data_IF_991646686213
#
_entry.id   IF_991646686213
#
_cell.length_a   1.000
_cell.length_b   1.000
_cell.length_c   1.000
_cell.angle_alpha   90.00
_cell.angle_beta   90.00
_cell.angle_gamma   90.00
#
_symmetry.space_group_name_H-M   'P 1'
#
loop_
_entity.id
_entity.type
_entity.pdbx_description
1 polymer ?
#
# COMPACT_ATOMS: atom_id res chain seq x y z
N UNK A 1 19.61 26.11 -82.89
CA UNK A 1 20.18 25.94 -82.05
C UNK A 1 20.75 27.04 -80.90
N UNK A 2 20.04 26.25 -79.38
CA UNK A 2 19.86 27.46 -78.33
C UNK A 2 20.94 26.77 -77.33
N UNK A 3 21.87 27.47 -77.27
CA UNK A 3 23.27 26.93 -76.21
C UNK A 3 22.61 27.08 -74.89
N UNK A 4 22.57 25.79 -73.88
CA UNK A 4 22.08 25.91 -72.42
C UNK A 4 23.47 26.51 -71.45
N UNK A 5 23.60 27.08 -70.96
CA UNK A 5 24.52 27.69 -69.58
C UNK A 5 24.91 26.17 -69.07
N UNK A 6 26.39 26.23 -69.07
CA UNK A 6 27.13 25.36 -68.25
C UNK A 6 26.90 25.76 -66.76
N UNK A 7 26.69 25.13 -65.59
CA UNK A 7 26.56 25.19 -64.80
C UNK A 7 27.78 25.05 -64.18
N UNK A 8 28.48 26.80 -63.21
CA UNK A 8 29.55 26.61 -62.77
C UNK A 8 29.94 26.30 -61.79
N UNK A 9 31.51 25.75 -61.35
CA UNK A 9 31.28 25.25 -59.93
C UNK A 9 30.89 26.13 -58.66
N UNK A 10 30.13 25.52 -57.59
CA UNK A 10 29.84 26.49 -56.78
C UNK A 10 30.67 26.99 -55.57
N UNK A 11 30.52 28.46 -54.73
CA UNK A 11 31.78 29.09 -54.01
C UNK A 11 31.91 28.15 -52.95
N UNK A 12 33.47 28.31 -52.80
CA UNK A 12 34.31 27.70 -51.61
C UNK A 12 33.65 27.38 -50.72
N UNK A 13 32.83 28.13 -50.07
CA UNK A 13 32.28 28.76 -48.53
C UNK A 13 31.42 27.89 -48.53
N UNK A 14 30.21 27.64 -49.54
CA UNK A 14 29.11 26.87 -49.32
C UNK A 14 29.36 25.36 -49.42
N UNK A 15 30.48 24.88 -49.88
CA UNK A 15 30.55 23.49 -50.07
C UNK A 15 31.29 23.10 -48.51
N UNK A 16 32.31 24.13 -48.50
CA UNK A 16 32.65 23.81 -46.74
C UNK A 16 31.75 23.73 -45.72
N UNK A 17 30.81 24.18 -45.97
CA UNK A 17 29.25 24.42 -44.95
C UNK A 17 28.72 23.37 -45.30
N UNK A 18 28.05 22.80 -46.27
CA UNK A 18 27.64 21.22 -46.57
C UNK A 18 28.22 20.54 -45.78
N UNK A 19 29.83 19.87 -45.96
CA UNK A 19 30.65 19.16 -45.61
C UNK A 19 30.57 19.11 -44.13
N UNK A 20 30.95 20.04 -43.01
CA UNK A 20 30.33 20.32 -41.78
C UNK A 20 29.05 19.80 -41.63
N UNK A 21 28.05 20.33 -42.28
CA UNK A 21 27.11 20.24 -41.98
C UNK A 21 26.51 17.94 -42.07
N UNK A 22 27.20 17.89 -42.60
CA UNK A 22 26.89 16.45 -43.15
C UNK A 22 27.52 15.84 -41.62
N UNK A 23 28.64 16.49 -41.84
CA UNK A 23 29.33 15.47 -40.52
C UNK A 23 28.99 15.39 -39.35
N UNK A 24 28.21 16.72 -39.09
CA UNK A 24 27.47 17.02 -38.09
C UNK A 24 26.60 15.98 -37.76
N UNK A 25 26.13 15.66 -38.89
CA UNK A 25 24.34 15.03 -38.99
C UNK A 25 25.10 13.45 -38.85
N UNK A 26 26.20 12.94 -39.35
CA UNK A 26 26.99 11.83 -39.04
C UNK A 26 27.37 11.84 -37.79
N UNK A 27 27.84 12.12 -36.98
CA UNK A 27 28.10 12.34 -35.44
C UNK A 27 26.81 12.34 -34.98
N UNK A 28 25.67 13.00 -34.84
CA UNK A 28 24.55 12.61 -34.27
C UNK A 28 23.85 11.73 -34.75
N UNK A 29 24.01 10.99 -35.97
CA UNK A 29 23.48 9.72 -35.98
C UNK A 29 24.42 8.77 -35.39
N UNK A 30 25.69 8.46 -35.37
CA UNK A 30 26.77 7.35 -34.53
C UNK A 30 26.10 7.39 -33.23
N UNK A 31 25.60 8.50 -32.36
CA UNK A 31 25.39 8.58 -30.80
C UNK A 31 23.88 8.07 -30.71
N UNK A 32 22.79 7.51 -31.47
CA UNK A 32 21.81 7.11 -31.18
C UNK A 32 21.88 5.27 -30.73
N UNK A 33 22.39 5.28 -29.48
CA UNK A 33 22.60 3.85 -28.94
C UNK A 33 20.93 3.46 -29.40
N UNK A 34 20.85 2.59 -29.11
CA UNK A 34 19.57 1.97 -29.52
C UNK A 34 18.58 2.06 -28.07
N UNK A 35 17.53 2.77 -28.41
CA UNK A 35 16.70 2.67 -27.06
C UNK A 35 16.38 1.33 -26.49
N UNK A 36 16.93 0.79 -25.73
CA UNK A 36 16.31 -0.44 -25.49
C UNK A 36 15.57 -0.80 -24.50
N UNK A 37 13.89 -0.79 -25.20
CA UNK A 37 12.90 -0.60 -24.36
C UNK A 37 12.59 -2.04 -22.92
N UNK A 38 13.43 -1.18 -21.99
CA UNK A 38 13.20 -1.51 -20.69
C UNK A 38 12.26 -2.20 -20.30
N UNK A 39 12.09 -3.65 -19.62
CA UNK A 39 10.83 -4.19 -19.02
C UNK A 39 9.94 -3.16 -18.64
N UNK A 40 9.37 -3.09 -19.24
CA UNK A 40 7.83 -2.21 -18.48
C UNK A 40 6.90 -2.74 -18.39
N UNK A 41 5.86 -2.92 -17.44
CA UNK A 41 4.46 -3.37 -16.97
C UNK A 41 3.68 -2.27 -17.75
N UNK A 42 3.03 -2.31 -18.16
CA UNK A 42 2.10 -0.91 -18.87
C UNK A 42 1.19 -1.35 -18.14
N UNK A 43 -0.09 -0.39 -16.53
CA UNK A 43 -1.07 -0.48 -15.98
C UNK A 43 -1.73 0.69 -16.59
N UNK A 44 -2.62 0.04 -18.14
CA UNK A 44 -3.94 1.16 -18.31
C UNK A 44 -4.63 0.50 -19.37
N UNK A 45 -5.55 0.82 -19.40
CA UNK A 45 -6.93 0.41 -20.60
C UNK A 45 -6.36 -0.94 -21.11
N UNK A 46 -7.20 -1.67 -21.08
CA UNK A 46 -7.91 -3.28 -21.70
C UNK A 46 -7.80 -3.96 -20.74
N UNK A 47 -8.26 -5.51 -21.09
CA UNK A 47 -7.56 -6.70 -20.44
C UNK A 47 -6.28 -6.82 -19.64
N UNK A 48 -5.94 -6.80 -18.82
CA UNK A 48 -4.40 -6.53 -17.84
C UNK A 48 -4.46 -8.13 -17.67
N UNK A 49 -3.33 -7.98 -18.46
CA UNK A 49 -2.64 -9.53 -17.97
C UNK A 49 -1.57 -9.57 -16.95
N UNK A 50 -1.44 -10.53 -15.65
CA UNK A 50 -0.06 -10.27 -15.27
C UNK A 50 1.07 -11.21 -15.79
N UNK A 51 2.33 -10.23 -15.80
CA UNK A 51 3.54 -10.56 -16.33
C UNK A 51 4.10 -12.04 -15.64
N UNK A 52 4.46 -13.18 -16.54
CA UNK A 52 5.19 -14.31 -16.34
C UNK A 52 6.49 -13.97 -15.60
N UNK A 53 6.73 -14.59 -14.42
CA UNK A 53 7.75 -14.11 -14.13
C UNK A 53 8.63 -15.01 -13.27
N UNK A 54 9.75 -15.49 -12.99
CA UNK A 54 10.90 -16.63 -12.37
C UNK A 54 11.37 -16.30 -11.18
N UNK A 55 11.06 -17.20 -10.60
CA UNK A 55 12.20 -16.10 -9.02
C UNK A 55 12.89 -17.56 -8.41
N UNK A 56 14.14 -17.55 -8.95
CA UNK A 56 14.92 -19.31 -8.32
C UNK A 56 15.11 -18.89 -7.19
N UNK A 57 15.53 -20.41 -6.25
CA UNK A 57 15.66 -20.36 -5.29
C UNK A 57 17.00 -19.88 -5.06
N UNK A 58 16.70 -18.92 -3.78
CA UNK A 58 18.44 -18.47 -3.61
C UNK A 58 19.52 -19.46 -3.04
N UNK A 59 20.67 -19.15 -3.79
CA UNK A 59 21.60 -20.61 -3.30
C UNK A 59 22.54 -20.36 -2.29
N UNK A 60 23.47 -20.78 -1.96
CA UNK A 60 24.13 -21.23 -0.16
C UNK A 60 23.23 -21.77 0.65
N UNK A 61 22.94 -20.84 1.90
CA UNK A 61 21.98 -21.75 2.92
C UNK A 61 20.62 -22.08 2.33
N UNK A 62 20.36 -23.27 2.33
CA UNK A 62 19.64 -23.92 1.71
C UNK A 62 17.68 -23.51 2.09
N UNK A 63 18.18 -23.26 3.81
CA UNK A 63 16.78 -23.18 4.40
C UNK A 63 16.21 -21.77 4.69
N UNK A 64 17.32 -20.88 4.36
CA UNK A 64 17.21 -19.28 4.45
C UNK A 64 17.03 -18.45 2.61
N UNK A 65 17.50 -19.73 1.90
CA UNK A 65 17.55 -19.26 0.35
C UNK A 65 16.14 -19.87 -0.08
N UNK A 66 15.27 -20.61 0.37
CA UNK A 66 14.43 -21.26 0.23
C UNK A 66 13.00 -19.97 1.08
N UNK A 67 13.45 -19.97 2.11
CA UNK A 67 12.39 -18.78 2.99
C UNK A 67 12.41 -17.46 1.92
N UNK A 68 13.69 -17.05 2.01
CA UNK A 68 13.51 -15.48 1.11
C UNK A 68 12.73 -15.97 -0.30
N UNK A 69 13.18 -16.59 -1.42
CA UNK A 69 12.78 -16.94 -3.02
C UNK A 69 10.95 -16.88 -2.50
N UNK A 70 10.57 -17.72 -1.46
CA UNK A 70 9.31 -18.55 -1.25
C UNK A 70 8.34 -16.68 -0.53
N UNK A 71 9.13 -15.87 -0.19
CA UNK A 71 8.34 -14.81 0.25
C UNK A 71 8.11 -13.72 -0.84
N UNK A 72 9.57 -13.68 -1.64
CA UNK A 72 9.60 -13.04 -2.64
C UNK A 72 8.07 -13.64 -4.02
N UNK A 73 8.57 -14.72 -4.14
CA UNK A 73 7.11 -15.19 -4.82
C UNK A 73 5.84 -14.95 -4.76
N UNK A 74 5.14 -15.25 -2.85
CA UNK A 74 4.30 -15.29 -2.80
C UNK A 74 3.59 -13.40 -2.66
N UNK A 75 4.36 -12.28 -2.11
CA UNK A 75 4.17 -11.13 -2.74
C UNK A 75 3.95 -10.82 -4.03
N UNK A 76 5.44 -11.47 -4.83
CA UNK A 76 4.99 -10.89 -6.45
C UNK A 76 3.64 -11.57 -6.83
N UNK A 77 2.71 -12.59 -6.19
CA UNK A 77 1.87 -13.38 -6.86
C UNK A 77 0.58 -12.33 -6.44
N UNK A 78 0.63 -12.43 -5.06
CA UNK A 78 -0.39 -11.35 -4.36
C UNK A 78 -0.81 -10.18 -4.74
N UNK A 79 0.78 -9.53 -5.60
CA UNK A 79 0.66 -8.02 -6.31
C UNK A 79 -0.53 -7.96 -7.41
N UNK A 80 -0.76 -9.14 -7.75
CA UNK A 80 -1.60 -9.47 -8.90
C UNK A 80 -1.09 -8.73 -10.62
N UNK A 81 0.24 -8.23 -10.13
CA UNK A 81 0.51 -7.96 -11.12
C UNK A 81 1.73 -8.94 -12.07
N UNK A 82 2.09 -9.98 -11.50
CA UNK A 82 2.97 -11.28 -11.70
C UNK A 82 2.29 -12.66 -11.88
N UNK A 83 2.65 -13.72 -12.63
CA UNK A 83 2.07 -14.78 -12.43
C UNK A 83 3.75 -15.77 -12.35
N UNK A 84 4.27 -15.94 -11.23
CA UNK A 84 5.29 -16.79 -11.03
C UNK A 84 5.43 -17.92 -11.41
N UNK A 85 6.45 -18.61 -12.89
CA UNK A 85 6.51 -19.73 -12.73
C UNK A 85 6.82 -20.90 -11.80
N UNK A 86 6.04 -21.67 -11.88
CA UNK A 86 6.16 -22.76 -11.22
C UNK A 86 7.57 -23.49 -11.28
N UNK A 87 8.53 -24.04 -10.27
CA UNK A 87 9.70 -24.52 -10.32
C UNK A 87 10.13 -25.98 -10.76
N UNK A 88 8.82 -26.87 -11.01
CA UNK A 88 8.73 -27.95 -11.82
C UNK A 88 9.12 -27.73 -13.09
N UNK A 89 9.01 -26.20 -13.77
CA UNK A 89 9.06 -26.39 -15.40
C UNK A 89 10.30 -25.32 -15.43
N UNK A 90 11.11 -24.88 -14.19
CA UNK A 90 12.38 -24.11 -14.82
C UNK A 90 13.52 -24.95 -15.69
N UNK A 91 13.76 -24.91 -16.71
CA UNK A 91 14.97 -25.22 -17.41
C UNK A 91 16.13 -25.40 -16.94
N UNK A 92 16.72 -24.88 -15.81
CA UNK A 92 17.73 -24.90 -15.09
C UNK A 92 17.82 -24.19 -13.41
N UNK A 93 18.81 -24.63 -12.61
CA UNK A 93 18.77 -23.73 -11.67
C UNK A 93 19.90 -23.11 -11.53
N UNK A 94 19.89 -21.59 -11.84
CA UNK A 94 20.28 -20.48 -12.61
C UNK A 94 21.22 -20.45 -11.45
N UNK A 95 22.71 -20.09 -11.15
CA UNK A 95 24.13 -20.10 -11.05
C UNK A 95 23.98 -18.33 -10.45
N UNK A 96 24.49 -17.62 -9.13
CA UNK A 96 23.93 -16.52 -9.03
C UNK A 96 25.47 -16.23 -9.30
N UNK A 97 26.22 -16.26 -9.47
CA UNK A 97 27.94 -15.67 -9.98
C UNK A 97 27.79 -16.43 -11.61
N UNK A 98 26.78 -16.58 -12.62
CA UNK A 98 27.24 -16.55 -13.76
C UNK A 98 25.85 -15.72 -14.49
N UNK A 99 25.88 -15.48 -15.39
CA UNK A 99 24.63 -14.96 -15.97
C UNK A 99 23.86 -16.51 -16.75
N UNK A 100 22.46 -16.47 -16.48
CA UNK A 100 21.44 -17.14 -16.76
C UNK A 100 21.67 -17.41 -18.52
N UNK A 101 21.18 -19.13 -18.98
CA UNK A 101 20.75 -19.06 -20.00
C UNK A 101 19.92 -19.00 -20.88
N UNK A 102 19.75 -17.45 -20.92
CA UNK A 102 18.58 -16.96 -21.58
C UNK A 102 17.63 -17.27 -22.70
N UNK A 103 18.26 -18.08 -23.83
CA UNK A 103 17.54 -19.19 -24.86
C UNK A 103 16.40 -20.08 -24.08
N UNK A 104 16.70 -21.10 -22.82
CA UNK A 104 16.21 -21.62 -22.32
C UNK A 104 15.19 -20.91 -21.02
N UNK A 105 15.12 -19.65 -20.31
CA UNK A 105 14.57 -19.15 -19.87
C UNK A 105 13.18 -18.75 -21.02
N UNK A 106 13.87 -17.99 -22.25
CA UNK A 106 12.75 -17.78 -22.97
C UNK A 106 11.33 -18.77 -23.49
N UNK A 107 12.22 -19.97 -23.46
CA UNK A 107 11.56 -21.50 -24.39
C UNK A 107 10.34 -21.62 -23.26
N UNK A 108 10.57 -21.03 -21.77
CA UNK A 108 9.40 -20.89 -20.90
C UNK A 108 7.93 -20.00 -20.47
N UNK A 109 7.98 -18.70 -21.88
CA UNK A 109 7.45 -17.98 -22.01
C UNK A 109 7.87 -16.90 -20.64
N UNK A 110 8.65 -16.74 -19.64
CA UNK A 110 8.44 -16.12 -18.94
C UNK A 110 9.97 -14.46 -19.09
N UNK A 111 9.11 -13.52 -18.58
CA UNK A 111 9.62 -12.31 -18.97
C UNK A 111 10.88 -11.83 -18.08
N UNK A 112 11.11 -11.62 -16.81
CA UNK A 112 11.61 -11.50 -15.66
C UNK A 112 12.27 -12.71 -15.22
N UNK A 113 13.33 -12.53 -14.72
CA UNK A 113 14.03 -13.98 -13.53
C UNK A 113 14.63 -13.42 -12.66
N UNK A 114 14.42 -13.62 -11.33
CA UNK A 114 14.81 -13.03 -10.20
C UNK A 114 16.09 -14.53 -9.70
N UNK A 115 17.08 -14.01 -9.65
CA UNK A 115 17.93 -14.85 -8.88
C UNK A 115 18.69 -14.42 -7.61
N UNK A 116 18.99 -15.24 -6.69
CA UNK A 116 19.72 -14.70 -5.59
C UNK A 116 20.59 -15.48 -5.04
N UNK A 117 21.04 -15.21 -4.04
CA UNK A 117 22.51 -15.84 -2.98
C UNK A 117 22.02 -15.45 -1.44
N UNK A 118 21.92 -16.37 -0.54
CA UNK A 118 22.47 -16.04 0.89
C UNK A 118 22.83 -17.14 1.43
N UNK A 119 24.62 -15.94 1.44
CA UNK A 119 25.06 -16.36 2.56
C UNK A 119 25.87 -15.85 4.06
N UNK A 120 26.48 -15.97 4.80
CA UNK A 120 26.96 -15.23 6.21
C UNK A 120 28.53 -14.64 5.64
N UNK A 121 28.35 -13.26 6.38
CA UNK A 121 29.63 -13.08 6.12
C UNK A 121 30.80 -13.10 7.37
N UNK A 122 31.90 -12.94 7.58
CA UNK A 122 32.88 -13.20 8.82
C UNK A 122 32.30 -12.85 10.32
N UNK A 123 31.13 -11.69 10.31
CA UNK A 123 30.34 -11.26 11.66
C UNK A 123 29.68 -12.40 11.49
N UNK A 124 29.01 -13.16 11.15
CA UNK A 124 28.23 -14.28 10.87
C UNK A 124 26.36 -13.70 10.91
N UNK A 125 26.64 -12.26 10.37
CA UNK A 125 25.69 -11.95 10.11
C UNK A 125 25.33 -12.12 8.40
N UNK A 126 23.63 -12.07 8.29
CA UNK A 126 23.54 -12.81 7.11
C UNK A 126 23.73 -11.82 5.80
N UNK A 127 24.54 -12.18 4.56
CA UNK A 127 24.28 -11.37 3.18
C UNK A 127 23.20 -12.40 2.81
N UNK A 128 22.24 -10.92 1.99
CA UNK A 128 21.35 -11.68 0.56
C UNK A 128 21.54 -10.43 -0.50
N UNK A 129 21.97 -11.97 -1.55
CA UNK A 129 21.95 -11.21 -3.00
C UNK A 129 20.95 -11.15 -3.39
N UNK A 130 20.76 -10.19 -4.20
CA UNK A 130 19.64 -10.86 -5.37
C UNK A 130 19.70 -10.25 -6.88
N UNK A 131 19.49 -10.54 -7.63
CA UNK A 131 19.48 -10.03 -9.46
C UNK A 131 18.26 -10.05 -9.89
N UNK A 132 17.39 -8.93 -10.72
CA UNK A 132 16.51 -9.14 -11.74
C UNK A 132 16.96 -8.85 -12.94
N UNK A 133 17.03 -10.10 -13.76
CA UNK A 133 17.27 -9.89 -15.45
C UNK A 133 15.90 -9.93 -16.05
N UNK A 134 15.96 -8.91 -17.39
CA UNK A 134 15.08 -9.11 -18.28
C UNK A 134 15.73 -10.33 -19.02
N UNK A 135 14.39 -11.36 -19.25
CA UNK A 135 14.88 -12.68 -20.07
C UNK A 135 14.65 -12.11 -21.31
N UNK A 136 14.01 -11.44 -22.33
CA UNK A 136 14.00 -11.35 -23.60
C UNK A 136 14.93 -10.40 -23.94
N UNK A 137 15.85 -9.21 -23.46
CA UNK A 137 17.04 -8.55 -23.93
C UNK A 137 18.65 -9.71 -23.08
N UNK A 138 18.15 -10.02 -22.02
CA UNK A 138 19.64 -10.93 -21.01
C UNK A 138 20.45 -9.68 -20.36
N UNK A 139 19.39 -8.74 -20.32
CA UNK A 139 20.21 -7.43 -19.29
C UNK A 139 20.10 -7.37 -18.09
N UNK A 140 20.59 -7.40 -17.11
CA UNK A 140 20.63 -7.00 -15.86
C UNK A 140 19.88 -6.00 -15.45
N UNK A 141 18.40 -5.85 -14.88
CA UNK A 141 17.93 -4.66 -14.99
C UNK A 141 17.81 -3.74 -13.54
N UNK A 142 18.02 -4.50 -12.38
CA UNK A 142 18.68 -4.30 -11.02
C UNK A 142 19.59 -5.21 -10.41
N UNK A 143 20.29 -5.07 -8.96
CA UNK A 143 20.67 -6.29 -8.26
C UNK A 143 21.24 -5.16 -6.72
N UNK A 144 20.72 -5.84 -5.53
CA UNK A 144 21.14 -5.28 -4.42
C UNK A 144 21.71 -6.13 -3.56
N UNK A 145 22.49 -5.56 -2.38
CA UNK A 145 22.48 -6.76 -1.32
C UNK A 145 22.12 -6.37 0.27
N UNK A 146 21.58 -6.69 0.55
CA UNK A 146 21.37 -6.80 2.15
C UNK A 146 22.12 -7.40 3.16
N UNK A 147 22.79 -6.31 4.37
CA UNK A 147 22.96 -7.27 5.50
C UNK A 147 22.37 -7.22 6.56
N UNK A 148 21.70 -8.25 6.86
CA UNK A 148 20.67 -8.26 8.20
C UNK A 148 20.97 -9.30 8.79
N UNK A 149 20.01 -9.63 10.21
CA UNK A 149 20.46 -10.92 11.14
C UNK A 149 19.59 -11.78 10.67
N UNK A 150 19.87 -13.23 11.00
CA UNK A 150 18.98 -14.17 10.88
C UNK A 150 17.22 -14.34 10.76
N UNK A 151 16.86 -13.71 12.39
CA UNK A 151 15.71 -13.24 12.22
C UNK A 151 14.56 -11.99 11.07
N UNK A 152 15.29 -11.44 10.17
CA UNK A 152 14.94 -10.41 9.59
C UNK A 152 15.35 -10.88 8.34
N UNK A 153 15.32 -12.33 7.66
CA UNK A 153 15.11 -13.46 6.42
C UNK A 153 14.28 -12.84 6.08
N UNK A 154 13.06 -13.34 6.43
CA UNK A 154 11.44 -12.70 5.63
C UNK A 154 11.65 -11.49 5.48
N UNK A 155 11.78 -10.50 6.16
CA UNK A 155 12.05 -8.99 6.08
C UNK A 155 12.47 -8.65 4.50
N UNK A 156 13.53 -9.31 4.81
CA UNK A 156 14.78 -9.06 3.24
C UNK A 156 14.12 -9.44 2.12
N UNK A 157 13.06 -10.31 2.17
CA UNK A 157 12.26 -11.32 0.93
C UNK A 157 10.91 -10.05 0.73
N UNK A 158 10.32 -9.20 1.98
CA UNK A 158 9.59 -8.08 1.52
C UNK A 158 10.36 -6.78 0.56
N UNK A 159 11.56 -6.70 1.20
CA UNK A 159 12.17 -5.99 0.70
C UNK A 159 12.80 -6.15 -0.84
N UNK A 160 13.04 -6.96 -1.07
CA UNK A 160 13.74 -7.61 -2.62
C UNK A 160 11.89 -7.56 -3.45
N UNK A 161 11.24 -7.59 -2.58
CA UNK A 161 9.64 -7.79 -3.72
C UNK A 161 9.41 -6.24 -4.44
N UNK A 162 9.63 -5.45 -2.91
CA UNK A 162 9.69 -4.03 -3.45
C UNK A 162 10.45 -3.25 -4.33
N UNK A 163 11.65 -3.89 -4.39
CA UNK A 163 12.98 -3.61 -5.51
C UNK A 163 12.28 -3.96 -6.67
N UNK A 164 11.80 -5.21 -7.14
CA UNK A 164 11.50 -5.74 -8.12
C UNK A 164 10.32 -5.39 -8.54
N UNK A 165 9.55 -5.17 -7.87
CA UNK A 165 8.04 -4.30 -7.82
C UNK A 165 7.80 -3.28 -8.73
N UNK A 166 8.95 -2.60 -7.57
CA UNK A 166 9.32 -1.06 -8.12
C UNK A 166 9.82 -0.76 -9.31
N UNK A 167 10.63 -2.16 -9.66
CA UNK A 167 11.50 -1.71 -11.15
C UNK A 167 10.86 -2.16 -12.14
N UNK A 168 10.04 -2.80 -12.40
CA UNK A 168 8.64 -3.16 -13.40
C UNK A 168 7.43 -2.75 -13.68
N UNK A 169 7.43 -2.67 -12.29
CA UNK A 169 6.01 -1.26 -12.45
C UNK A 169 5.77 0.02 -12.32
N UNK A 170 6.79 0.77 -12.00
CA UNK A 170 6.75 2.15 -11.70
C UNK A 170 5.95 2.52 -10.42
N UNK A 171 5.50 1.60 -9.88
CA UNK A 171 4.89 1.56 -8.56
C UNK A 171 5.55 2.13 -7.28
N UNK A 172 5.57 2.87 -6.34
CA UNK A 172 5.88 2.71 -5.15
C UNK A 172 6.08 1.34 -4.30
N UNK A 173 6.78 1.49 -3.34
CA UNK A 173 6.82 -0.44 -2.45
C UNK A 173 5.67 -0.11 -1.58
N UNK A 174 5.56 -1.44 -1.08
CA UNK A 174 4.63 -1.77 0.01
C UNK A 174 4.62 -3.02 0.99
N UNK A 175 5.37 -4.03 0.25
CA UNK A 175 5.65 -5.01 1.15
C UNK A 175 6.48 -5.40 2.14
N UNK A 176 7.08 -4.56 2.44
CA UNK A 176 8.09 -4.16 3.56
C UNK A 176 7.06 -3.36 4.38
N UNK A 177 5.85 -3.76 5.37
CA UNK A 177 5.08 -2.92 5.81
C UNK A 177 4.11 -4.15 6.73
N UNK A 178 2.97 -3.49 7.75
CA UNK A 178 2.57 -4.21 8.43
C UNK A 178 0.95 -4.11 8.48
N UNK A 179 0.33 -4.95 9.24
CA UNK A 179 -1.00 -4.87 9.21
C UNK A 179 -1.20 -4.97 10.53
N UNK A 180 -2.16 -4.28 10.98
CA UNK A 180 -3.11 -4.10 12.79
C UNK A 180 -4.52 -4.61 12.45
N UNK A 181 -4.83 -4.79 13.16
CA UNK A 181 -6.26 -5.91 13.14
C UNK A 181 -6.69 -6.08 14.42
N UNK A 182 -7.99 -5.93 14.63
CA UNK A 182 -8.85 -6.73 15.77
C UNK A 182 -9.13 -7.71 15.77
N UNK A 183 -8.47 -8.62 16.56
CA UNK A 183 -8.81 -10.53 16.36
C UNK A 183 -9.70 -10.42 17.65
N UNK A 184 -11.01 -11.44 17.02
CA UNK A 184 -12.45 -11.47 17.51
C UNK A 184 -12.30 -12.82 18.19
N UNK A 185 -11.96 -13.64 19.11
CA UNK A 185 -12.10 -14.71 19.22
C UNK A 185 -13.10 -14.98 20.70
N UNK A 186 -13.62 -16.27 20.70
CA UNK A 186 -14.91 -16.93 21.50
C UNK A 186 -16.42 -16.42 21.08
N UNK A 187 -17.34 -16.69 22.11
CA UNK A 187 -18.97 -16.75 21.32
C UNK A 187 -18.84 -15.71 21.05
N UNK A 188 -20.12 -15.41 20.29
CA UNK A 188 -20.18 -14.03 19.64
C UNK A 188 -21.09 -12.90 20.59
N UNK A 189 -21.61 -13.76 21.78
CA UNK A 189 -21.97 -13.11 22.40
C UNK A 189 -21.27 -12.59 23.06
N UNK A 190 -19.99 -12.66 23.59
CA UNK A 190 -18.64 -12.33 24.69
C UNK A 190 -17.61 -12.94 23.46
N UNK A 191 -17.18 -11.76 22.63
CA UNK A 191 -15.94 -12.05 21.79
C UNK A 191 -15.08 -11.38 22.36
N UNK A 192 -14.01 -11.87 22.77
CA UNK A 192 -12.54 -11.23 23.36
C UNK A 192 -12.05 -10.60 22.10
N UNK A 193 -11.83 -9.19 22.31
CA UNK A 193 -11.17 -8.41 20.98
C UNK A 193 -9.94 -7.86 21.37
N UNK A 194 -8.63 -8.39 20.57
CA UNK A 194 -7.32 -7.76 20.89
C UNK A 194 -6.84 -7.52 19.83
N UNK A 195 -5.52 -6.47 19.87
CA UNK A 195 -5.09 -5.69 18.84
C UNK A 195 -3.53 -6.28 18.61
N UNK A 196 -3.91 -6.92 17.83
CA UNK A 196 -2.92 -8.31 16.89
C UNK A 196 -2.07 -7.39 15.54
N UNK A 197 -0.88 -7.58 15.37
CA UNK A 197 -0.09 -6.87 14.33
C UNK A 197 0.51 -8.40 13.20
N UNK A 198 0.73 -8.28 12.09
CA UNK A 198 1.36 -9.22 11.06
C UNK A 198 1.99 -8.28 10.23
N UNK A 199 2.75 -9.61 9.48
CA UNK A 199 3.19 -8.65 8.37
C UNK A 199 2.18 -8.27 7.71
N UNK A 200 2.27 -7.41 6.26
CA UNK A 200 1.17 -7.89 5.05
C UNK A 200 0.60 -8.98 4.24
N UNK A 201 1.65 -10.12 4.84
CA UNK A 201 0.85 -11.51 3.33
C UNK A 201 0.28 -12.08 5.14
N UNK A 202 0.21 -11.65 6.12
CA UNK A 202 -0.48 -12.79 7.28
C UNK A 202 0.42 -13.41 7.80
N UNK A 203 1.68 -13.63 8.20
CA UNK A 203 2.50 -14.26 8.53
C UNK A 203 3.16 -13.26 9.77
N UNK A 204 3.94 -13.86 10.99
CA UNK A 204 4.48 -13.02 11.97
C UNK A 204 3.41 -12.25 12.66
N UNK A 205 2.65 -12.94 13.42
CA UNK A 205 1.06 -12.66 14.10
C UNK A 205 1.29 -12.57 15.08
N UNK A 206 1.71 -11.13 15.85
CA UNK A 206 1.32 -11.23 17.30
C UNK A 206 0.48 -10.49 17.83
N UNK A 207 -0.16 -10.70 19.22
CA UNK A 207 -0.88 -9.70 20.32
C UNK A 207 -0.01 -8.62 20.75
N UNK A 208 -0.49 -7.55 20.60
CA UNK A 208 -0.57 -6.19 21.07
C UNK A 208 -1.13 -6.31 22.72
N UNK A 209 -2.02 -6.37 22.90
CA UNK A 209 -2.95 -6.32 23.89
C UNK A 209 -3.35 -7.99 24.28
N UNK A 210 -3.63 -8.26 25.87
CA UNK A 210 -3.91 -9.33 26.11
C UNK A 210 -5.68 -9.31 26.41
N UNK A 211 -5.98 -8.95 25.62
CA UNK A 211 -8.12 -8.51 25.72
C UNK A 211 -8.64 -8.57 26.87
N UNK A 212 -7.81 -8.22 28.11
CA UNK A 212 -8.78 -8.06 29.47
C UNK A 212 -9.86 -6.70 28.58
N UNK A 213 -9.35 -5.72 28.06
CA UNK A 213 -10.28 -4.60 27.65
C UNK A 213 -10.83 -4.48 26.30
N UNK A 214 -12.14 -4.78 26.15
CA UNK A 214 -12.02 -4.41 24.65
C UNK A 214 -11.30 -3.15 23.71
N UNK A 215 -11.16 -3.82 22.67
CA UNK A 215 -10.05 -3.13 21.60
C UNK A 215 -10.82 -2.36 20.02
N UNK A 216 -11.17 -1.35 19.83
CA UNK A 216 -11.89 -1.15 18.68
C UNK A 216 -10.71 0.31 17.90
N UNK A 217 -10.80 0.09 16.13
CA UNK A 217 -10.68 1.10 15.79
C UNK A 217 -9.21 1.21 16.04
N UNK A 218 -8.28 0.68 15.29
CA UNK A 218 -6.88 0.76 15.59
C UNK A 218 -6.28 1.57 14.13
N UNK A 219 -5.33 2.63 14.54
CA UNK A 219 -4.78 3.32 13.14
C UNK A 219 -3.15 3.05 13.55
N UNK A 220 -2.86 3.42 12.29
CA UNK A 220 -1.46 3.46 12.29
C UNK A 220 -1.08 4.80 12.27
N UNK A 221 0.08 5.31 13.20
CA UNK A 221 0.69 6.58 12.58
C UNK A 221 1.38 6.61 11.33
N UNK A 222 1.37 7.63 10.02
CA UNK A 222 1.86 7.32 8.92
C UNK A 222 3.25 7.54 8.78
N UNK A 223 3.82 8.18 9.89
CA UNK A 223 4.96 8.88 10.41
C UNK A 223 6.09 7.77 11.29
N UNK A 224 5.20 7.38 11.85
CA UNK A 224 5.84 6.23 12.91
C UNK A 224 5.38 5.05 13.13
N UNK A 225 5.46 3.69 13.75
CA UNK A 225 4.95 2.53 14.43
C UNK A 225 4.28 2.73 15.57
N UNK A 226 3.66 4.14 15.91
CA UNK A 226 3.19 3.80 16.77
C UNK A 226 1.19 3.59 16.20
N UNK A 227 0.57 3.21 17.15
CA UNK A 227 -1.02 2.87 16.83
C UNK A 227 -1.52 3.62 17.73
N UNK A 228 -2.80 4.59 16.99
CA UNK A 228 -4.15 4.77 18.17
C UNK A 228 -5.25 3.50 18.23
N UNK A 229 -5.58 3.76 19.10
CA UNK A 229 -6.78 2.78 19.33
C UNK A 229 -7.67 3.25 20.28
N UNK A 230 -9.09 2.88 20.65
CA UNK A 230 -9.86 3.16 21.72
C UNK A 230 -9.98 1.72 22.29
N UNK A 231 -10.06 1.72 23.82
CA UNK A 231 -9.78 0.30 24.43
C UNK A 231 -11.12 0.73 25.59
N UNK A 232 -12.17 0.21 26.15
CA UNK A 232 -12.73 0.20 26.78
C UNK A 232 -12.79 -1.46 28.28
N UNK A 233 -12.88 -0.71 29.28
CA UNK A 233 -12.58 -1.63 30.18
C UNK A 233 -14.18 -1.59 30.71
N UNK A 234 -14.16 -3.24 31.39
CA UNK A 234 -16.11 -3.40 31.83
C UNK A 234 -16.42 -2.48 32.64
N UNK A 235 -17.83 -1.65 32.62
CA UNK A 235 -17.97 -0.79 33.32
C UNK A 235 -17.23 0.58 33.47
N UNK A 236 -16.30 1.17 32.85
CA UNK A 236 -15.50 2.28 31.95
C UNK A 236 -15.77 2.73 30.81
N UNK A 237 -15.54 4.05 31.05
CA UNK A 237 -16.13 4.72 29.45
C UNK A 237 -14.76 4.62 28.96
N UNK A 238 -15.42 4.31 27.46
CA UNK A 238 -14.03 4.41 26.54
C UNK A 238 -12.82 5.43 26.27
N UNK A 239 -11.92 5.22 26.13
CA UNK A 239 -10.62 5.40 26.03
C UNK A 239 -9.36 5.72 24.67
N UNK A 240 -9.41 6.61 24.89
CA UNK A 240 -8.30 6.92 23.66
C UNK A 240 -6.81 6.21 23.63
N UNK A 241 -6.05 5.82 23.48
CA UNK A 241 -4.88 5.21 23.86
C UNK A 241 -3.68 5.47 22.77
N UNK A 242 -2.44 5.25 22.86
CA UNK A 242 -1.62 5.28 21.75
C UNK A 242 -0.77 4.17 22.35
N UNK A 243 0.07 3.72 21.60
CA UNK A 243 1.09 2.65 21.58
C UNK A 243 2.30 2.75 20.57
N UNK A 244 3.20 2.70 21.06
CA UNK A 244 4.32 2.26 20.14
C UNK A 244 5.09 1.20 20.08
N UNK A 245 4.93 0.68 18.80
CA UNK A 245 4.98 -0.87 18.62
C UNK A 245 6.51 -1.27 18.73
N UNK A 246 7.87 -0.57 18.95
CA UNK A 246 9.01 -0.44 18.78
C UNK A 246 9.21 -0.98 20.31
N UNK A 247 9.12 -0.07 21.02
CA UNK A 247 8.96 0.40 22.50
C UNK A 247 8.41 -0.14 23.35
N UNK A 248 7.27 -0.37 23.21
CA UNK A 248 6.13 -1.08 23.82
C UNK A 248 5.45 0.04 24.74
N UNK A 249 5.99 1.15 24.84
CA UNK A 249 5.41 2.70 25.48
C UNK A 249 3.68 2.96 25.42
N UNK A 250 3.04 2.78 26.40
CA UNK A 250 1.78 3.57 25.75
C UNK A 250 1.32 4.76 26.60
N UNK A 251 0.40 5.15 26.14
CA UNK A 251 -0.19 6.93 26.94
C UNK A 251 -1.40 6.63 26.16
N UNK A 252 -2.53 6.77 27.86
CA UNK A 252 -3.64 6.96 27.41
C UNK A 252 -4.17 8.46 27.04
N UNK A 253 -4.78 9.09 26.56
CA UNK A 253 -4.52 10.34 25.65
C UNK A 253 -6.58 10.57 26.37
N UNK A 254 -6.44 11.88 27.09
CA UNK A 254 -7.22 12.20 28.04
C UNK A 254 -8.43 11.48 28.59
N UNK A 255 -8.72 12.79 29.95
CA UNK A 255 -10.04 12.06 30.52
C UNK A 255 -11.00 12.47 29.71
N UNK A 256 -11.94 11.83 29.05
CA UNK A 256 -12.95 12.67 28.12
C UNK A 256 -14.14 11.73 28.83
N UNK A 257 -14.57 13.49 29.34
CA UNK A 257 -16.04 12.67 30.00
C UNK A 257 -17.21 12.65 29.05
N UNK A 258 -16.94 12.54 27.89
CA UNK A 258 -17.13 12.51 26.73
C UNK A 258 -17.07 11.32 25.52
N UNK A 259 -17.78 10.18 25.15
CA UNK A 259 -17.31 9.49 23.99
C UNK A 259 -16.25 9.96 22.52
N UNK A 260 -15.30 9.65 22.96
CA UNK A 260 -14.66 9.76 21.79
C UNK A 260 -14.11 8.61 21.03
N UNK A 261 -14.46 9.01 19.70
CA UNK A 261 -13.98 7.59 18.26
C UNK A 261 -13.66 8.12 17.38
N UNK A 262 -12.85 6.67 16.98
CA UNK A 262 -12.12 6.60 15.33
C UNK A 262 -11.07 7.55 15.57
N UNK A 263 -9.96 7.12 16.07
CA UNK A 263 -8.71 8.51 16.26
C UNK A 263 -8.55 8.19 14.70
N UNK A 264 -7.55 9.09 14.45
CA UNK A 264 -6.38 9.17 13.39
C UNK A 264 -5.10 9.70 13.81
N UNK A 265 -3.95 9.70 13.26
CA UNK A 265 -3.15 10.93 13.34
C UNK A 265 -3.20 11.54 12.27
N UNK A 266 -2.52 12.70 12.37
CA UNK A 266 -2.08 13.31 11.61
C UNK A 266 -0.80 12.82 10.69
N UNK A 267 -0.71 13.63 9.21
CA UNK A 267 0.53 13.09 8.62
C UNK A 267 1.91 13.09 9.28
N UNK A 268 2.19 14.65 10.10
CA UNK A 268 3.15 14.50 11.27
C UNK A 268 3.47 13.38 12.17
N UNK A 269 2.39 12.33 12.71
CA UNK A 269 1.89 11.85 13.66
C UNK A 269 2.15 12.27 14.80
N UNK A 270 1.84 13.85 15.15
CA UNK A 270 1.70 15.21 16.36
C UNK A 270 0.28 15.05 16.69
N UNK A 271 -0.36 14.92 15.92
CA UNK A 271 -1.81 15.31 16.24
C UNK A 271 -2.46 14.44 16.02
N UNK A 272 -3.87 14.23 16.98
CA UNK A 272 -4.71 13.07 16.62
C UNK A 272 -6.40 14.18 16.17
N UNK A 273 -7.23 13.02 15.19
CA UNK A 273 -8.48 14.03 14.85
C UNK A 273 -9.01 12.78 14.97
N UNK A 274 -10.41 13.64 16.26
CA UNK A 274 -11.70 12.13 16.52
C UNK A 274 -12.55 12.67 16.13
N UNK A 275 -13.88 11.92 16.74
CA UNK A 275 -15.20 12.39 17.20
C UNK A 275 -15.32 12.67 18.38
N UNK A 276 -15.97 13.53 18.74
CA UNK A 276 -16.12 13.52 20.29
C UNK A 276 -17.77 13.72 20.68
N UNK A 277 -18.20 12.58 21.15
CA UNK A 277 -19.36 12.95 21.33
C UNK A 277 -20.35 13.69 22.49
N UNK A 278 -20.84 14.79 22.69
CA UNK A 278 -21.23 15.80 23.48
C UNK A 278 -23.11 15.51 23.20
N UNK A 279 -23.87 15.56 24.46
CA UNK A 279 -25.28 16.07 24.61
C UNK A 279 -26.06 15.40 23.10
N UNK A 280 -25.82 14.30 22.56
CA UNK A 280 -26.16 13.71 21.34
C UNK A 280 -25.90 13.81 20.26
N UNK A 281 -25.16 14.96 20.25
CA UNK A 281 -24.43 15.16 18.60
C UNK A 281 -22.93 14.69 18.94
N UNK A 282 -21.83 14.53 17.66
CA UNK A 282 -20.76 14.50 17.79
C UNK A 282 -20.34 15.07 16.81
N UNK A 283 -19.17 15.61 17.19
CA UNK A 283 -18.42 16.63 16.44
C UNK A 283 -16.53 16.03 16.15
N UNK A 284 -16.20 16.33 15.05
CA UNK A 284 -14.63 16.44 14.93
C UNK A 284 -13.76 17.43 15.65
N UNK A 285 -12.76 16.47 16.58
CA UNK A 285 -12.01 17.51 17.26
C UNK A 285 -10.45 17.04 17.08
N UNK A 286 -10.12 18.08 16.78
CA UNK A 286 -8.13 17.32 17.03
C UNK A 286 -7.64 17.94 18.49
N UNK A 287 -6.54 16.57 18.33
CA UNK A 287 -5.74 16.86 19.89
C UNK A 287 -4.27 16.86 19.22
N UNK A 288 -3.67 17.72 20.10
CA UNK A 288 -2.38 17.79 20.33
C UNK A 288 -1.39 16.67 21.51
N UNK A 289 -0.42 15.50 20.80
CA UNK A 289 -0.58 14.46 21.49
C UNK A 289 -0.11 14.90 22.32
N UNK A 290 1.83 15.86 22.61
CA UNK A 290 2.45 16.04 23.95
C UNK A 290 1.08 17.29 24.97
N UNK A 291 0.99 17.98 24.02
CA UNK A 291 0.30 19.16 25.25
C UNK A 291 -0.71 18.82 25.77
N UNK A 292 -1.83 18.14 25.00
CA UNK A 292 -3.19 17.50 24.87
C UNK A 292 -4.31 18.63 24.25
N UNK A 293 -3.53 19.63 24.36
CA UNK A 293 -4.95 20.64 23.73
C UNK A 293 -5.36 20.59 22.27
N UNK A 294 -7.05 20.72 22.97
CA UNK A 294 -7.74 20.04 21.65
C UNK A 294 -8.67 21.33 21.02
N UNK A 295 -8.83 21.15 19.73
CA UNK A 295 -9.09 22.79 18.83
C UNK A 295 -11.16 21.93 18.38
N UNK A 296 -11.88 22.53 17.92
CA UNK A 296 -12.84 21.82 17.40
C UNK A 296 -12.66 22.26 16.22
N UNK A 297 -13.51 21.03 15.22
CA UNK A 297 -13.00 21.26 13.74
C UNK A 297 -14.45 21.63 13.26
N UNK A 298 -15.35 20.66 14.10
CA UNK A 298 -16.84 21.19 13.38
C UNK A 298 -17.37 21.69 15.20
N UNK A 299 -18.59 21.91 14.85
CA UNK A 299 -19.74 22.44 15.80
C UNK A 299 -20.70 22.28 15.28
N UNK A 300 -22.13 21.84 16.48
CA UNK A 300 -23.64 21.72 15.72
C UNK A 300 -24.52 20.87 16.24
N UNK A 301 -25.57 20.56 15.35
CA UNK A 301 -26.25 19.49 15.76
C UNK A 301 -26.39 17.81 15.08
N UNK A 302 -25.04 18.23 13.81
CA UNK A 302 -24.77 16.66 13.52
C UNK A 302 -24.03 16.30 13.77
N UNK A 303 -23.98 14.52 13.52
CA UNK A 303 -23.43 13.69 13.46
C UNK A 303 -22.30 13.59 12.78
N UNK A 304 -20.91 13.96 13.16
CA UNK A 304 -19.95 14.14 12.58
C UNK A 304 -19.06 12.74 13.52
N UNK A 305 -18.19 12.42 12.45
CA UNK A 305 -17.61 11.07 12.95
C UNK A 305 -16.64 10.33 11.89
N UNK A 306 -16.07 9.48 12.31
CA UNK A 306 -14.71 8.81 11.22
C UNK A 306 -13.46 10.00 10.63
N UNK A 307 -13.31 11.10 11.34
CA UNK A 307 -12.32 11.39 10.46
C UNK A 307 -10.95 10.78 9.82
N UNK A 308 -10.57 11.34 8.84
CA UNK A 308 -9.11 11.01 8.64
C UNK A 308 -8.67 12.44 7.64
N UNK A 309 -7.39 12.71 7.81
CA UNK A 309 -6.31 13.82 7.01
C UNK A 309 -6.31 13.25 5.85
N UNK A 310 -6.14 14.55 5.11
CA UNK A 310 -5.36 14.49 3.94
C UNK A 310 -4.25 14.28 3.86
N UNK A 311 -2.93 13.34 3.11
CA UNK A 311 -1.83 13.10 3.29
C UNK A 311 -0.80 14.31 3.19
N UNK A 312 -1.30 15.88 2.92
CA UNK A 312 -0.52 16.99 3.04
C UNK A 312 -1.05 17.79 4.36
N UNK A 313 -2.02 17.13 5.07
CA UNK A 313 -2.36 17.76 6.34
C UNK A 313 -3.57 18.51 6.03
N UNK A 314 -3.60 19.55 4.99
CA UNK A 314 -4.37 20.21 4.76
C UNK A 314 -6.18 20.34 4.80
N UNK A 315 -6.95 19.17 4.32
CA UNK A 315 -7.49 18.67 5.02
C UNK A 315 -7.92 17.66 5.61
N UNK A 316 -9.50 17.57 6.30
CA UNK A 316 -10.33 16.46 6.99
C UNK A 316 -11.22 15.93 6.01
N UNK A 317 -11.16 14.42 5.37
CA UNK A 317 -12.63 13.70 5.24
C UNK A 317 -13.39 13.51 6.00
N UNK A 318 -14.30 13.38 6.35
CA UNK A 318 -15.16 12.99 7.75
C UNK A 318 -16.59 12.28 7.39
N UNK A 319 -17.56 11.53 8.12
CA UNK A 319 -19.17 10.99 8.25
C UNK A 319 -19.94 11.90 8.65
N UNK A 320 -20.85 12.90 8.08
CA UNK A 320 -21.47 13.53 8.74
C UNK A 320 -23.58 13.19 8.15
N UNK A 321 -24.13 13.41 8.80
CA UNK A 321 -25.74 13.64 8.48
C UNK A 321 -26.24 14.64 8.24
N UNK A 322 -25.54 16.13 8.17
CA UNK A 322 -26.12 17.20 8.03
C UNK A 322 -26.75 17.62 6.72
N UNK A 323 -26.47 16.71 6.09
CA UNK A 323 -27.59 16.48 4.57
C UNK A 323 -28.62 15.37 4.51
N UNK A 324 -29.11 15.09 6.30
CA UNK A 324 -30.02 14.05 6.30
C UNK A 324 -30.13 13.05 6.16
N UNK A 325 -28.84 12.35 5.26
CA UNK A 325 -28.29 10.56 5.63
C UNK A 325 -26.84 11.15 5.82
N UNK A 326 -26.30 9.93 6.10
CA UNK A 326 -24.56 9.97 6.49
C UNK A 326 -24.06 9.99 5.07
N UNK A 327 -22.95 10.80 5.34
CA UNK A 327 -22.15 11.24 3.86
C UNK A 327 -20.74 11.47 3.95
N UNK A 328 -19.87 10.70 3.09
CA UNK A 328 -18.90 11.74 3.04
C UNK A 328 -18.21 12.97 2.79
N UNK A 329 -17.71 14.08 3.65
CA UNK A 329 -17.87 15.22 3.26
C UNK A 329 -16.00 15.27 3.69
N UNK A 330 -15.55 16.30 3.29
CA UNK A 330 -14.04 17.17 3.12
C UNK A 330 -14.63 19.01 3.62
N UNK A 331 -13.63 18.95 4.42
CA UNK A 331 -13.09 20.33 4.92
C UNK A 331 -11.79 20.46 5.54
N UNK A 332 -11.66 21.87 5.38
CA UNK A 332 -9.78 22.27 5.56
C UNK A 332 -9.74 21.78 7.09
N UNK A 333 -8.41 21.61 7.30
CA UNK A 333 -7.98 21.00 8.71
C UNK A 333 -8.35 22.18 9.83
N UNK A 334 -8.99 23.50 9.41
CA UNK A 334 -8.88 24.43 10.79
C UNK A 334 -10.87 24.64 10.61
N UNK A 335 -11.45 23.19 10.12
CA UNK A 335 -12.75 23.24 10.12
C UNK A 335 -13.66 24.15 8.98
N UNK A 336 -12.57 24.85 8.06
CA UNK A 336 -13.38 25.54 6.91
C UNK A 336 -14.15 25.08 6.52
N UNK A 337 -14.71 25.54 5.36
CA UNK A 337 -15.39 24.72 4.01
C UNK A 337 -15.90 23.67 3.80
N UNK A 338 -16.97 23.09 4.91
CA UNK A 338 -17.15 21.87 4.87
C UNK A 338 -17.87 21.49 3.25
N UNK A 339 -17.96 20.94 2.78
CA UNK A 339 -18.71 20.11 1.68
C UNK A 339 -18.79 18.71 1.66
N UNK A 340 -19.59 18.24 1.13
CA UNK A 340 -20.24 17.26 0.58
C UNK A 340 -19.19 16.22 -0.80
N UNK A 341 -18.99 15.21 -0.51
CA UNK A 341 -18.33 14.24 -1.69
C UNK A 341 -18.89 13.15 -2.46
N UNK A 342 -20.02 12.76 -1.56
CA UNK A 342 -20.58 11.51 -2.20
C UNK A 342 -22.22 11.58 -2.16
N UNK A 343 -22.94 11.44 -3.39
CA UNK A 343 -23.86 11.58 -3.95
C UNK A 343 -24.79 10.03 -4.12
N UNK A 344 -25.91 10.40 -4.62
CA UNK A 344 -26.53 9.09 -4.88
C UNK A 344 -27.66 8.70 -3.61
N UNK A 345 -28.45 7.41 -3.92
CA UNK A 345 -28.79 6.61 -2.76
C UNK A 345 -27.84 5.80 -2.35
N UNK A 346 -28.34 5.61 -0.90
CA UNK A 346 -27.70 5.06 0.64
C UNK A 346 -26.85 5.79 1.09
N UNK A 347 -26.23 5.49 2.29
CA UNK A 347 -25.25 6.28 3.12
C UNK A 347 -23.20 5.98 3.00
N UNK A 348 -22.59 6.80 3.30
CA UNK A 348 -21.54 6.52 2.90
C UNK A 348 -20.97 6.71 3.80
N UNK A 349 -19.77 6.17 4.82
CA UNK A 349 -19.58 6.23 5.92
C UNK A 349 -17.68 5.93 5.67
N UNK A 350 -17.62 6.03 7.19
CA UNK A 350 -15.52 5.62 7.70
C UNK A 350 -14.60 5.76 6.24
N UNK A 351 -14.62 7.30 5.79
CA UNK A 351 -13.68 7.52 4.57
C UNK A 351 -12.43 7.38 5.29
N UNK A 352 -11.22 7.21 3.77
CA UNK A 352 -9.52 6.95 4.07
C UNK A 352 -9.72 7.32 3.14
N UNK A 353 -8.09 8.50 3.17
CA UNK A 353 -7.30 9.06 2.54
C UNK A 353 -6.35 8.17 2.12
N UNK A 354 -6.36 8.27 0.09
CA UNK A 354 -4.95 7.72 0.06
C UNK A 354 -3.55 8.50 0.38
N UNK A 355 -2.87 7.55 0.63
CA UNK A 355 -1.33 8.32 0.72
C UNK A 355 -0.34 9.08 -0.28
N UNK A 356 -1.45 8.83 -1.56
CA UNK A 356 -1.01 9.57 -2.72
C UNK A 356 -2.05 11.18 -2.80
N UNK A 357 -3.00 11.28 -1.76
CA UNK A 357 -3.72 12.15 -2.14
C UNK A 357 -4.78 12.23 -2.79
N UNK A 358 -5.10 11.23 -3.87
CA UNK A 358 -5.53 11.37 -5.54
C UNK A 358 -6.91 10.99 -4.99
N UNK A 359 -7.07 9.82 -4.12
CA UNK A 359 -8.23 8.87 -3.46
C UNK A 359 -8.80 8.87 -2.27
N UNK A 360 -10.32 8.98 -2.21
CA UNK A 360 -10.70 8.62 -1.12
C UNK A 360 -11.76 7.59 -1.06
N UNK A 361 -11.09 6.20 0.08
CA UNK A 361 -11.83 5.53 0.17
C UNK A 361 -13.42 4.82 0.69
N UNK A 362 -14.53 4.56 0.98
CA UNK A 362 -15.24 4.65 1.90
C UNK A 362 -16.01 3.52 1.74
N UNK A 363 -16.76 2.87 3.07
CA UNK A 363 -17.70 2.26 3.05
C UNK A 363 -19.40 2.56 2.15
N UNK A 364 -19.61 2.60 1.48
CA UNK A 364 -21.17 2.72 0.73
C UNK A 364 -22.34 1.66 1.06
N UNK A 365 -23.49 2.28 1.76
CA UNK A 365 -24.27 1.17 1.72
C UNK A 365 -25.28 1.46 0.19
N UNK A 366 -25.56 0.00 0.00
CA UNK A 366 -26.30 -0.02 -1.39
C UNK A 366 -26.53 -1.25 -1.67
N UNK A 367 -27.52 -1.79 -2.03
CA UNK A 367 -28.28 -2.97 -3.04
C UNK A 367 -28.46 -3.84 -1.82
N UNK A 368 -28.75 -2.94 -0.71
CA UNK A 368 -29.23 -4.26 0.94
C UNK A 368 -27.82 -4.82 1.13
N UNK A 369 -26.40 -4.68 0.42
CA UNK A 369 -25.25 -4.32 0.90
C UNK A 369 -24.29 -3.21 1.21
N UNK A 370 -23.08 -4.07 1.64
CA UNK A 370 -21.99 -2.87 1.88
C UNK A 370 -20.96 -2.81 0.80
N UNK A 371 -20.55 -1.79 0.15
CA UNK A 371 -19.39 -1.69 -1.35
C UNK A 371 -18.28 -0.90 -0.62
N UNK A 372 -17.01 -1.29 -1.20
CA UNK A 372 -16.08 -0.46 -0.78
C UNK A 372 -15.96 0.32 -2.28
N UNK A 373 -15.93 1.44 -2.10
CA UNK A 373 -16.09 2.56 -2.95
C UNK A 373 -14.64 3.47 -2.64
N UNK A 374 -14.17 4.28 -4.07
CA UNK A 374 -13.31 4.95 -4.32
C UNK A 374 -13.81 6.18 -4.89
N UNK A 375 -13.40 7.68 -4.64
CA UNK A 375 -13.84 8.34 -5.31
C UNK A 375 -12.44 9.79 -5.17
N UNK A 376 -12.11 11.01 -6.14
CA UNK A 376 -11.56 11.73 -6.01
C UNK A 376 -12.03 12.61 -4.70
N UNK A 377 -11.16 13.60 -4.15
CA UNK A 377 -11.24 14.06 -3.37
C UNK A 377 -12.46 15.53 -3.23
N UNK A 378 -12.78 15.89 -4.34
CA UNK A 378 -13.85 17.08 -5.00
C UNK A 378 -15.45 15.67 -5.32
N UNK A 379 -15.13 14.39 -5.37
CA UNK A 379 -16.09 13.89 -5.31
C UNK A 379 -16.84 12.99 -6.68
N UNK A 380 -15.60 13.52 -7.98
CA UNK A 380 -15.71 12.89 -9.07
C UNK A 380 -15.53 11.28 -9.21
N UNK A 381 -15.35 11.14 -9.95
CA UNK A 381 -15.22 10.09 -10.56
C UNK A 381 -15.08 7.88 -9.57
N UNK A 382 -16.52 8.80 -8.88
CA UNK A 382 -16.91 7.36 -8.23
C UNK A 382 -16.53 6.45 -8.64
N UNK A 383 -16.02 5.13 -7.83
CA UNK A 383 -16.44 3.77 -8.77
C UNK A 383 -16.45 2.51 -7.48
N UNK A 384 -17.38 1.65 -7.72
CA UNK A 384 -17.08 0.15 -6.78
C UNK A 384 -16.20 -0.27 -7.11
N UNK A 385 -15.10 -0.89 -6.27
CA UNK A 385 -14.10 -1.46 -5.82
C UNK A 385 -14.66 -2.98 -5.76
N UNK A 386 -15.61 -3.67 -5.05
CA UNK A 386 -15.91 -4.76 -4.22
C UNK A 386 -17.18 -4.59 -3.33
N UNK A 387 -18.10 -5.50 -3.52
CA UNK A 387 -19.51 -5.51 -3.13
C UNK A 387 -19.76 -6.43 -2.31
N UNK A 388 -20.32 -6.67 -1.21
CA UNK A 388 -20.44 -7.89 -0.67
C UNK A 388 -21.74 -8.15 0.81
N UNK A 389 -22.10 -8.94 1.57
CA UNK A 389 -23.00 -8.29 2.70
C UNK A 389 -22.34 -7.50 3.62
N UNK A 390 -21.23 -7.59 3.93
CA UNK A 390 -20.65 -6.65 4.96
C UNK A 390 -19.55 -6.04 4.89
N UNK A 391 -19.29 -5.00 3.76
CA UNK A 391 -17.61 -4.93 3.80
C UNK A 391 -17.66 -3.07 4.31
N UNK A 392 -16.60 -3.07 5.07
CA UNK A 392 -16.32 -2.25 5.67
C UNK A 392 -15.20 -1.79 6.26
N UNK A 393 -14.38 -0.49 6.59
CA UNK A 393 -13.42 -0.22 7.50
C UNK A 393 -12.27 -0.24 6.90
N UNK A 394 -12.05 0.44 5.38
CA UNK A 394 -11.06 0.58 4.59
C UNK A 394 -10.33 1.48 4.79
N UNK A 395 -9.16 0.92 4.36
CA UNK A 395 -7.09 1.90 4.77
C UNK A 395 -6.73 1.36 3.42
N UNK A 396 -5.62 2.25 3.06
CA UNK A 396 -4.98 1.86 1.80
C UNK A 396 -3.57 1.76 2.20
N UNK A 397 -2.97 0.48 1.05
CA UNK A 397 -1.50 0.17 1.02
C UNK A 397 -0.33 1.13 1.29
N UNK A 398 0.01 1.44 1.89
CA UNK A 398 1.72 2.47 1.74
C UNK A 398 1.60 2.93 0.21
N UNK A 399 2.05 2.46 -0.72
CA UNK A 399 1.98 3.22 -2.22
C UNK A 399 0.31 3.92 -2.47
N UNK A 400 -0.91 3.54 -1.61
CA UNK A 400 -2.14 4.01 -2.13
C UNK A 400 -2.40 2.92 -3.93
N UNK A 401 -2.57 1.86 -4.15
CA UNK A 401 -2.71 1.19 -5.13
C UNK A 401 -3.60 0.10 -4.36
N UNK A 402 -3.72 -0.11 -3.22
CA UNK A 402 -4.54 -1.34 -2.52
C UNK A 402 -5.27 -0.85 -1.19
N UNK A 403 -6.42 -1.34 -1.25
CA UNK A 403 -7.49 -0.67 -0.13
C UNK A 403 -7.59 -2.35 0.72
N UNK A 404 -7.12 -2.41 1.44
CA UNK A 404 -7.76 -3.32 2.64
C UNK A 404 -8.85 -2.82 3.67
N UNK A 405 -9.98 -4.16 3.88
CA UNK A 405 -10.85 -4.05 4.46
C UNK A 405 -11.07 -5.02 4.82
N UNK A 406 -12.33 -5.26 6.45
CA UNK A 406 -12.78 -6.66 6.36
C UNK A 406 -13.68 -6.45 6.10
N UNK A 407 -14.52 -8.14 5.51
CA UNK A 407 -15.55 -8.74 4.89
C UNK A 407 -16.62 -9.53 5.87
N UNK A 408 -17.36 -9.10 6.64
CA UNK A 408 -18.60 -10.35 7.49
C UNK A 408 -19.45 -11.03 6.14
N UNK A 409 -19.29 -12.16 6.13
CA UNK A 409 -20.91 -12.85 5.54
C UNK A 409 -22.31 -13.35 6.08
N UNK A 410 -21.93 -12.55 7.57
CA UNK A 410 -23.34 -12.85 8.43
C UNK A 410 -23.24 -13.95 8.55
N UNK A 411 -24.35 -14.22 9.72
CA UNK A 411 -24.89 -15.83 10.12
C UNK A 411 -23.49 -15.68 11.42
N UNK A 412 -23.75 -16.84 11.99
CA UNK A 412 -22.83 -17.32 12.86
C UNK A 412 -20.94 -16.93 13.08
N UNK A 413 -20.84 -16.56 12.06
CA UNK A 413 -19.57 -16.31 11.25
C UNK A 413 -19.06 -14.96 11.89
N UNK A 414 -17.74 -14.19 11.22
CA UNK A 414 -17.26 -13.56 11.56
C UNK A 414 -16.28 -12.64 11.08
N UNK A 415 -15.96 -11.02 11.13
CA UNK A 415 -15.66 -10.54 9.64
C UNK A 415 -14.40 -11.27 9.54
N UNK A 416 -13.50 -11.15 8.10
CA UNK A 416 -12.11 -11.68 7.88
C UNK A 416 -11.57 -10.44 6.98
N UNK A 417 -9.79 -9.87 6.90
CA UNK A 417 -9.54 -9.46 6.31
C UNK A 417 -9.21 -10.01 4.88
N UNK A 418 -8.99 -8.67 3.91
CA UNK A 418 -9.67 -9.24 2.51
C UNK A 418 -8.99 -7.27 1.79
N UNK A 419 -7.74 -7.78 0.94
CA UNK A 419 -7.49 -6.49 -0.02
C UNK A 419 -7.75 -6.48 -1.29
N UNK A 420 -7.85 -5.59 -1.67
CA UNK A 420 -8.68 -5.26 -3.35
C UNK A 420 -7.89 -4.08 -3.65
N UNK A 421 -7.08 -4.25 -5.42
CA UNK A 421 -6.67 -3.42 -5.71
C UNK A 421 -7.62 -1.97 -6.20
N UNK A 422 -6.78 -0.65 -6.70
CA UNK A 422 -7.72 0.26 -6.71
C UNK A 422 -8.69 0.27 -7.96
N UNK A 423 -8.50 -0.89 -8.99
CA UNK A 423 -9.11 -0.93 -9.87
C UNK A 423 -10.75 -2.21 -9.86
N UNK A 424 -10.40 -2.60 -9.04
CA UNK A 424 -11.50 -3.53 -8.09
C UNK A 424 -11.18 -4.90 -9.09
N UNK A 425 -10.01 -5.44 -9.58
CA UNK A 425 -9.89 -6.76 -10.29
C UNK A 425 -9.21 -7.57 -9.54
N UNK A 426 -8.66 -7.05 -8.98
CA UNK A 426 -7.87 -7.99 -8.18
C UNK A 426 -7.93 -8.09 -6.59
N UNK A 427 -8.78 -8.79 -5.83
CA UNK A 427 -9.50 -9.29 -4.80
C UNK A 427 -8.75 -10.16 -3.59
N UNK A 428 -8.06 -10.71 -2.61
CA UNK A 428 -7.37 -11.48 -2.17
C UNK A 428 -8.27 -11.81 -0.70
N UNK A 429 -7.66 -12.58 -0.16
CA UNK A 429 -8.03 -12.69 1.55
C UNK A 429 -7.07 -12.39 1.99
N UNK A 430 -6.37 -11.66 2.89
CA UNK A 430 -5.16 -11.58 3.95
C UNK A 430 -5.89 -12.87 5.05
N UNK A 431 -5.10 -13.94 5.57
CA UNK A 431 -5.02 -14.98 6.06
C UNK A 431 -4.69 -14.53 7.99
N UNK A 432 -5.62 -14.62 8.65
CA UNK A 432 -5.76 -14.20 10.25
C UNK A 432 -6.08 -15.53 11.01
N UNK A 433 -5.94 -15.75 12.45
CA UNK A 433 -5.51 -16.55 13.12
C UNK A 433 -6.96 -17.47 13.07
N UNK A 434 -8.45 -15.80 13.52
CA UNK A 434 -9.73 -16.44 13.62
C UNK A 434 -10.26 -15.07 12.99
N UNK A 435 -11.29 -14.43 13.37
CA UNK A 435 -12.31 -14.07 12.88
C UNK A 435 -11.46 -11.74 13.11
N UNK A 436 -11.57 -11.35 11.95
CA UNK A 436 -10.87 -10.25 12.36
C UNK A 436 -11.94 -8.83 11.58
N UNK A 437 -11.58 -7.09 12.28
CA UNK A 437 -12.07 -6.73 11.89
C UNK A 437 -11.33 -5.25 11.89
N UNK A 438 -11.70 -4.62 11.83
CA UNK A 438 -10.96 -2.74 11.89
C UNK A 438 -9.45 -2.93 11.55
N UNK A 439 -8.85 -3.65 10.12
CA UNK A 439 -7.56 -3.43 9.93
C UNK A 439 -7.29 -1.83 9.82
N UNK A 440 -6.05 -2.03 9.90
CA UNK A 440 -5.10 -0.79 9.71
C UNK A 440 -3.72 -1.01 8.97
N UNK A 441 -2.99 -0.62 7.65
CA UNK A 441 -2.33 -0.58 7.25
C UNK A 441 -0.79 0.31 7.75
N UNK A 442 -0.02 -0.11 8.48
CA UNK A 442 1.48 0.98 8.51
C UNK A 442 2.25 1.46 7.29
N UNK A 443 2.86 2.16 7.69
CA UNK A 443 3.82 2.68 6.51
C UNK A 443 4.50 2.19 6.33
N UNK A 444 5.47 2.52 5.60
CA UNK A 444 6.51 1.05 5.50
C UNK A 444 7.77 1.26 6.46
N UNK A 445 8.10 0.54 7.00
CA UNK A 445 9.27 -0.22 7.95
C UNK A 445 10.56 0.37 7.54
N UNK A 446 10.56 1.28 8.80
CA UNK A 446 12.32 2.13 8.76
C UNK A 446 13.60 1.27 8.47
N UNK A 447 14.28 1.73 8.02
CA UNK A 447 15.95 0.86 8.12
C UNK A 447 15.95 -0.12 6.67
N UNK A 448 15.72 0.90 5.84
CA UNK A 448 15.54 0.50 4.25
C UNK A 448 16.78 0.28 3.57
#
# INVERSE_FOLDING_TARGET
MQNLPSAGPLPAPLAARLVALLAVLAVALGFAAPAQAQLQLRIGGGSFQPMPIAIADFGGDPSLGGLVSGVVTNNLRRSGYFTPLDHARFPEQPNFDAAPNFEKWRATGVQGLVTGRVSRDPSGKLKVEFRLWDVTSGQQMTGQQYGTDTANARRTGHLISDAVYTKITGLGPWFDSRIAFVDESGPKENRRKRLMVMDQDGANVRAITSGETSIVAPRYSPATQDIAFMSQATGHQPRVQVINLETGARQALGNVDSMSASPRFSPDGRRLVMSVQQGGNADIVTMDIATKAQHSGTNGMAIDTSPTYAPDGSQIAFESDRGGSQQVYVMGADGSNPHRITFGAGSASQPAWSPRGDLIAYTRQRNGGFAICVSKPDGTGERVLTEGYHNEGPTFAPNGQYVLFFRDPGGQGGGKLFMVDITGKVEQPIPTPSYASDPTWSPLLAGR
#
